data_IF_401206774118
#
_entry.id   IF_401206774118
#
_cell.length_a   1.000
_cell.length_b   1.000
_cell.length_c   1.000
_cell.angle_alpha   90.00
_cell.angle_beta   90.00
_cell.angle_gamma   90.00
#
_symmetry.space_group_name_H-M   'P 1'
#
loop_
_entity.id
_entity.type
_entity.pdbx_description
1 polymer ?
#
# COMPACT_ATOMS: atom_id res chain seq x y z
N UNK A 1 -20.00 -21.41 40.64
CA UNK A 1 -19.02 -21.77 41.65
C UNK A 1 -17.91 -22.89 40.81
N UNK A 2 -17.05 -22.05 39.89
CA UNK A 2 -15.77 -22.66 39.55
C UNK A 2 -14.89 -23.32 40.20
N UNK A 3 -14.47 -24.90 39.97
CA UNK A 3 -13.76 -25.56 40.72
C UNK A 3 -12.10 -24.96 40.78
N UNK A 4 -11.50 -24.84 42.11
CA UNK A 4 -10.16 -24.17 42.03
C UNK A 4 -9.47 -24.68 40.79
N UNK A 5 -9.51 -25.77 40.88
CA UNK A 5 -8.46 -26.21 39.68
C UNK A 5 -8.64 -25.73 37.94
N UNK A 6 -10.00 -25.45 38.05
CA UNK A 6 -10.42 -24.70 36.95
C UNK A 6 -10.06 -23.42 36.60
N UNK A 7 -9.51 -22.76 37.59
CA UNK A 7 -9.00 -21.03 37.99
C UNK A 7 -7.41 -20.91 37.73
N UNK A 8 -6.89 -22.23 38.87
CA UNK A 8 -5.43 -22.36 38.07
C UNK A 8 -5.38 -22.90 36.27
N UNK A 9 -5.87 -23.46 36.06
CA UNK A 9 -5.80 -24.26 34.54
C UNK A 9 -5.90 -23.16 33.16
N UNK A 10 -6.76 -21.74 33.56
CA UNK A 10 -7.04 -20.91 32.93
C UNK A 10 -5.56 -19.60 33.09
N UNK A 11 -4.83 -19.37 33.90
CA UNK A 11 -3.79 -18.68 33.90
C UNK A 11 -2.97 -18.61 32.85
N UNK A 12 -2.54 -19.88 32.73
CA UNK A 12 -1.25 -20.16 32.07
C UNK A 12 -2.22 -20.00 30.18
N UNK A 13 -3.43 -20.28 29.74
CA UNK A 13 -3.99 -20.00 28.72
C UNK A 13 -4.38 -18.87 28.03
N UNK A 14 -4.76 -17.63 29.15
CA UNK A 14 -4.86 -16.10 29.13
C UNK A 14 -3.60 -15.93 28.91
N UNK A 15 -2.76 -16.30 29.98
CA UNK A 15 -1.06 -15.55 29.34
C UNK A 15 -0.67 -16.05 27.99
N UNK A 16 -0.79 -17.12 27.52
CA UNK A 16 -0.55 -17.18 26.41
C UNK A 16 -1.47 -16.33 25.24
N UNK A 17 -2.56 -16.37 25.02
CA UNK A 17 -3.57 -15.34 24.25
C UNK A 17 -2.77 -13.95 24.47
N UNK A 18 -2.60 -13.14 25.30
CA UNK A 18 -2.16 -12.34 25.61
C UNK A 18 -0.77 -12.14 25.09
N UNK A 19 -0.17 -12.68 25.38
CA UNK A 19 1.65 -13.19 24.71
C UNK A 19 1.35 -12.97 23.13
N UNK A 20 0.54 -13.83 22.44
CA UNK A 20 0.29 -13.69 21.40
C UNK A 20 -0.12 -12.56 20.75
N UNK A 21 -1.26 -12.13 21.02
CA UNK A 21 -1.66 -10.77 20.79
C UNK A 21 -1.20 -9.52 21.11
N UNK A 22 -0.02 -9.48 22.21
CA UNK A 22 0.62 -8.41 22.07
C UNK A 22 2.21 -8.45 20.76
N UNK A 23 2.31 -9.22 20.44
CA UNK A 23 3.29 -9.91 19.35
C UNK A 23 2.69 -9.52 18.15
N UNK A 24 1.53 -10.10 17.84
CA UNK A 24 0.25 -9.37 16.77
C UNK A 24 0.14 -7.89 16.62
N UNK A 25 0.12 -7.10 17.54
CA UNK A 25 -0.16 -5.91 17.31
C UNK A 25 0.95 -5.03 17.77
N UNK A 26 2.16 -5.84 17.77
CA UNK A 26 3.73 -5.42 17.65
C UNK A 26 4.25 -5.65 16.38
N UNK A 27 3.82 -5.89 15.49
CA UNK A 27 4.27 -6.39 14.27
C UNK A 27 3.44 -5.98 13.45
N UNK A 28 2.17 -5.32 14.02
CA UNK A 28 0.82 -4.14 12.81
C UNK A 28 1.67 -2.61 13.16
N UNK A 29 2.05 -2.67 14.70
CA UNK A 29 2.69 -0.92 14.80
C UNK A 29 3.89 -1.20 14.17
N UNK A 30 4.70 -2.16 13.74
CA UNK A 30 5.83 -1.99 13.73
C UNK A 30 5.46 -1.78 11.63
N UNK A 31 5.03 -2.36 11.21
CA UNK A 31 4.39 -2.46 9.68
C UNK A 31 3.76 -0.63 9.58
N UNK A 32 3.19 0.12 10.34
CA UNK A 32 2.47 0.88 10.50
C UNK A 32 3.82 1.89 10.60
N UNK A 33 4.41 2.04 11.15
CA UNK A 33 5.79 2.87 11.18
C UNK A 33 6.63 3.18 10.17
N UNK A 34 6.97 1.69 9.31
CA UNK A 34 7.14 1.52 8.03
C UNK A 34 6.58 1.93 7.11
N UNK A 35 5.12 1.88 6.75
CA UNK A 35 4.79 2.68 5.93
C UNK A 35 4.31 4.30 6.37
N UNK A 36 4.44 4.51 7.67
CA UNK A 36 4.57 6.39 7.58
C UNK A 36 5.95 6.54 6.96
N UNK A 37 6.90 6.04 7.36
CA UNK A 37 8.16 6.66 7.06
C UNK A 37 8.14 6.48 5.44
N UNK A 38 7.92 5.64 4.95
CA UNK A 38 7.49 5.35 3.26
C UNK A 38 7.05 6.57 2.90
N UNK A 39 5.53 6.79 3.75
CA UNK A 39 4.99 7.89 3.06
C UNK A 39 5.28 9.34 3.14
N UNK A 40 6.51 9.30 3.97
CA UNK A 40 6.57 10.64 4.54
C UNK A 40 7.91 10.90 3.66
N UNK A 41 8.96 9.75 3.10
CA UNK A 41 10.23 9.61 2.30
C UNK A 41 9.48 9.89 0.81
N UNK A 42 8.23 9.28 0.60
CA UNK A 42 8.02 9.69 -0.86
C UNK A 42 7.32 11.01 -0.68
N UNK A 43 6.93 11.83 0.13
CA UNK A 43 6.58 12.97 0.35
C UNK A 43 7.52 13.92 -0.12
N UNK A 44 8.29 13.96 1.02
CA UNK A 44 9.59 14.83 1.08
C UNK A 44 10.59 14.86 -0.34
N UNK A 45 10.90 13.60 -0.96
CA UNK A 45 11.56 13.15 -1.70
C UNK A 45 10.24 13.86 -3.13
N UNK A 46 9.48 14.17 -3.11
CA UNK A 46 8.65 14.92 -4.01
C UNK A 46 8.75 16.66 -3.74
N UNK A 47 8.64 16.93 -2.36
CA UNK A 47 8.54 18.26 -2.02
C UNK A 47 10.04 18.71 -2.57
N UNK A 48 10.85 18.10 -2.55
CA UNK A 48 12.95 18.56 -2.94
C UNK A 48 12.27 19.09 -4.48
N UNK A 49 11.59 18.59 -5.13
CA UNK A 49 11.15 19.25 -6.56
C UNK A 49 10.07 20.18 -6.62
N UNK A 50 9.18 19.58 -6.15
CA UNK A 50 8.12 20.75 -5.80
C UNK A 50 8.01 22.08 -5.16
N UNK A 51 9.56 22.40 -4.21
CA UNK A 51 9.47 24.15 -3.80
C UNK A 51 9.96 24.96 -5.15
N UNK A 52 9.58 24.54 -6.53
CA UNK A 52 10.19 24.95 -7.45
C UNK A 52 8.82 25.26 -8.00
N UNK A 53 7.95 24.63 -8.06
CA UNK A 53 6.59 24.55 -9.03
C UNK A 53 5.03 24.18 -8.31
N UNK A 54 4.20 25.03 -8.38
CA UNK A 54 3.48 25.41 -7.53
C UNK A 54 1.91 24.41 -8.56
N UNK A 55 1.58 22.68 -8.24
CA UNK A 55 1.17 21.95 -8.41
C UNK A 55 0.83 20.74 -8.05
N UNK A 56 -0.01 20.21 -7.62
CA UNK A 56 -0.55 19.20 -6.38
C UNK A 56 -0.16 17.81 -6.83
N UNK A 57 0.93 17.49 -5.94
CA UNK A 57 1.19 16.23 -6.08
C UNK A 57 0.41 14.98 -6.01
N UNK A 58 0.68 13.94 -6.18
CA UNK A 58 0.15 12.47 -6.32
C UNK A 58 -0.30 12.55 -5.17
N UNK A 59 -1.55 11.83 -4.73
CA UNK A 59 -2.23 11.32 -3.36
C UNK A 59 -1.60 10.39 -3.05
N UNK A 60 -0.65 9.46 -3.40
CA UNK A 60 -0.22 8.23 -3.15
C UNK A 60 0.06 8.14 -1.56
N UNK A 61 1.38 9.16 -1.22
CA UNK A 61 1.86 9.37 -0.29
C UNK A 61 1.03 9.52 0.80
N UNK A 62 0.10 10.54 0.60
CA UNK A 62 -0.53 10.72 1.23
C UNK A 62 -1.55 9.89 2.02
N UNK A 63 -2.13 8.79 1.03
CA UNK A 63 -2.45 7.32 1.27
C UNK A 63 -1.71 6.86 1.71
N UNK A 64 -0.52 6.05 1.91
CA UNK A 64 0.76 5.99 2.61
C UNK A 64 1.04 6.51 4.44
N UNK A 65 0.70 7.79 4.15
CA UNK A 65 1.24 8.29 5.52
C UNK A 65 -0.56 8.24 5.69
N UNK A 66 -1.63 8.59 5.95
CA UNK A 66 -2.89 8.21 6.39
C UNK A 66 -3.07 6.81 6.60
N UNK A 67 -2.32 5.54 6.25
CA UNK A 67 -3.08 4.15 6.44
C UNK A 67 -1.67 4.52 7.50
N UNK A 68 -0.81 4.52 7.32
CA UNK A 68 0.60 4.42 8.39
C UNK A 68 0.51 4.75 9.67
N UNK A 69 -0.42 5.82 10.02
CA UNK A 69 -1.09 6.37 10.66
C UNK A 69 -2.03 5.91 11.85
N UNK A 70 -3.11 5.77 10.58
CA UNK A 70 -4.24 4.51 11.10
C UNK A 70 -3.52 3.45 12.13
N UNK A 71 -2.73 2.91 11.31
CA UNK A 71 -2.10 1.37 11.75
C UNK A 71 -1.75 1.65 12.77
N UNK A 72 -0.53 2.54 13.36
CA UNK A 72 0.21 2.64 14.56
C UNK A 72 -0.85 2.87 15.55
N UNK A 73 -1.78 3.53 15.28
CA UNK A 73 -2.90 3.89 16.55
C UNK A 73 -3.50 3.03 16.82
N UNK A 74 -4.05 1.88 16.02
CA UNK A 74 -4.65 0.27 16.15
C UNK A 74 -3.53 -0.31 17.16
N UNK A 75 -2.04 -0.10 17.09
CA UNK A 75 -1.80 -0.97 17.18
C UNK A 75 -1.19 -0.48 18.45
N UNK A 76 -0.94 0.65 19.00
CA UNK A 76 -0.78 1.18 20.33
C UNK A 76 -2.26 0.66 21.15
N UNK A 77 -3.51 1.12 20.37
CA UNK A 77 -4.65 0.60 21.40
C UNK A 77 -4.97 -0.92 21.48
N UNK A 78 -4.18 -1.53 20.44
CA UNK A 78 -4.47 -3.03 21.09
C UNK A 78 -3.67 -3.60 21.89
N UNK A 79 -2.56 -2.76 22.09
CA UNK A 79 -1.35 -3.38 23.26
C UNK A 79 -1.89 -2.34 24.19
N UNK A 80 -2.88 -1.40 24.39
CA UNK A 80 -3.04 -0.97 25.89
C UNK A 80 -4.45 -1.41 26.21
N UNK A 81 -5.14 -2.50 25.27
CA UNK A 81 -5.94 -2.85 25.29
C UNK A 81 -5.76 -4.72 26.17
N UNK A 82 -4.81 -5.11 25.41
CA UNK A 82 -4.36 -6.41 26.00
C UNK A 82 -3.51 -6.14 27.41
N UNK A 83 -2.56 -5.21 27.56
CA UNK A 83 -1.88 -4.87 28.75
C UNK A 83 -3.09 -4.80 29.85
N UNK A 84 -4.01 -3.77 30.06
CA UNK A 84 -5.03 -3.49 31.13
C UNK A 84 -6.03 -4.42 30.52
N UNK A 85 -5.77 -5.88 30.38
CA UNK A 85 -6.62 -6.74 30.09
C UNK A 85 -8.48 -6.34 30.42
N UNK A 86 -8.54 -5.66 29.77
CA UNK A 86 -9.85 -4.71 29.85
C UNK A 86 -10.66 -5.96 28.69
N UNK A 87 -11.53 -6.35 28.95
CA UNK A 87 -12.85 -7.27 28.24
C UNK A 87 -13.62 -6.33 27.57
N UNK A 88 -13.72 -4.88 27.53
CA UNK A 88 -14.50 -4.07 26.64
C UNK A 88 -13.75 -3.09 25.97
N UNK A 89 -12.56 -2.96 26.48
CA UNK A 89 -11.32 -2.36 25.43
C UNK A 89 -11.00 -3.59 24.00
N UNK A 90 -11.04 -4.78 24.27
CA UNK A 90 -10.60 -5.94 23.49
C UNK A 90 -11.84 -6.49 22.34
N UNK A 91 -13.06 -6.28 23.08
CA UNK A 91 -13.89 -6.25 22.29
C UNK A 91 -14.23 -4.68 21.40
N UNK A 92 -13.88 -3.89 21.39
CA UNK A 92 -13.74 -2.68 20.76
C UNK A 92 -12.75 -3.04 20.10
N UNK A 93 -11.78 -3.06 20.19
CA UNK A 93 -10.51 -3.16 19.11
C UNK A 93 -10.98 -4.51 18.45
N UNK A 94 -11.54 -5.44 18.68
CA UNK A 94 -11.89 -6.45 17.73
C UNK A 94 -12.99 -5.83 16.88
N UNK A 95 -13.81 -5.28 17.59
CA UNK A 95 -14.59 -4.40 16.19
C UNK A 95 -14.07 -3.39 15.51
N UNK A 96 -12.93 -3.00 15.65
CA UNK A 96 -12.82 -1.87 14.59
C UNK A 96 -11.77 -3.30 13.81
N UNK A 97 -10.92 -3.96 13.99
CA UNK A 97 -10.37 -4.91 13.40
C UNK A 97 -11.64 -5.58 11.97
N UNK A 98 -12.79 -5.84 12.53
CA UNK A 98 -14.13 -6.15 11.91
C UNK A 98 -13.94 -5.12 10.93
N UNK A 99 -14.88 -3.85 11.28
CA UNK A 99 -14.58 -2.49 10.23
C UNK A 99 -13.79 -2.89 9.06
N UNK A 100 -12.73 -2.66 9.18
CA UNK A 100 -11.71 -2.62 8.50
C UNK A 100 -11.41 -3.81 7.50
N UNK A 101 -11.56 -5.20 7.76
CA UNK A 101 -11.80 -6.69 7.22
C UNK A 101 -13.13 -5.92 5.97
N UNK A 102 -14.12 -5.87 6.45
CA UNK A 102 -15.15 -4.95 5.60
C UNK A 102 -14.96 -4.27 4.87
N UNK A 103 -13.99 -3.11 5.02
CA UNK A 103 -13.61 -1.56 4.14
C UNK A 103 -12.75 -2.69 3.15
N UNK A 104 -11.73 -3.64 3.49
CA UNK A 104 -10.91 -4.11 2.52
C UNK A 104 -11.45 -5.03 1.80
N UNK A 105 -12.50 -6.04 2.48
CA UNK A 105 -13.09 -6.72 1.55
C UNK A 105 -14.19 -5.92 -0.09
N UNK A 106 -14.71 -4.85 0.89
CA UNK A 106 -15.77 -3.49 -0.20
C UNK A 106 -14.79 -3.41 -1.31
N UNK A 107 -13.40 -2.93 -0.83
CA UNK A 107 -12.29 -2.32 -1.28
C UNK A 107 -11.55 -3.30 -2.78
N UNK A 108 -11.70 -4.57 -2.50
CA UNK A 108 -11.04 -5.92 -3.31
C UNK A 108 -11.95 -6.29 -4.47
N UNK A 109 -13.81 -6.19 -3.88
CA UNK A 109 -14.27 -6.30 -4.78
C UNK A 109 -14.68 -5.26 -5.90
N UNK A 110 -14.70 -4.14 -5.48
CA UNK A 110 -14.76 -2.51 -6.11
C UNK A 110 -13.30 -3.31 -6.79
N UNK A 111 -12.60 -3.01 -6.53
CA UNK A 111 -11.12 -2.95 -7.22
C UNK A 111 -10.99 -4.40 -8.51
N UNK A 112 -11.59 -4.93 -8.37
CA UNK A 112 -11.83 -6.45 -9.38
C UNK A 112 -12.99 -5.77 -10.31
N UNK A 113 -13.77 -5.60 -9.90
CA UNK A 113 -15.03 -5.23 -10.56
C UNK A 113 -14.91 -4.08 -11.69
N UNK A 114 -14.10 -2.75 -10.81
CA UNK A 114 -13.70 -1.65 -11.80
C UNK A 114 -12.79 -1.89 -12.55
N UNK A 115 -11.76 -2.94 -12.48
CA UNK A 115 -10.41 -3.49 -12.65
C UNK A 115 -9.99 -2.92 -14.40
N UNK A 116 -11.42 -3.08 -15.68
CA UNK A 116 -10.48 -2.39 -16.65
C UNK A 116 -10.92 -1.28 -16.58
N UNK A 117 -11.60 -0.34 -15.53
CA UNK A 117 -11.81 1.65 -15.94
C UNK A 117 -10.31 1.64 -15.14
N UNK A 118 -9.79 0.83 -14.03
CA UNK A 118 -8.63 1.04 -13.53
C UNK A 118 -7.76 2.00 -14.32
N UNK A 119 -7.35 0.43 -15.66
CA UNK A 119 -6.36 0.34 -16.47
C UNK A 119 -6.57 1.33 -17.33
N UNK A 120 -7.94 1.31 -17.96
CA UNK A 120 -8.17 2.32 -19.23
C UNK A 120 -7.89 3.89 -18.28
N UNK A 121 -8.11 4.24 -17.26
CA UNK A 121 -7.63 5.57 -16.72
C UNK A 121 -6.28 5.69 -16.23
N UNK A 122 -5.44 4.99 -16.33
CA UNK A 122 -4.08 4.47 -16.03
C UNK A 122 -3.38 4.71 -17.33
N UNK A 123 -4.14 4.24 -18.61
CA UNK A 123 -3.42 4.20 -20.02
C UNK A 123 -3.90 6.07 -20.44
N UNK A 124 -5.03 6.85 -19.85
CA UNK A 124 -5.45 7.63 -20.34
C UNK A 124 -4.57 8.71 -20.00
N UNK A 125 -4.56 8.36 -18.61
CA UNK A 125 -3.54 9.56 -17.51
C UNK A 125 -2.62 9.47 -17.85
N UNK A 126 -1.61 8.74 -18.82
CA UNK A 126 -0.60 8.22 -18.91
C UNK A 126 0.04 9.02 -20.38
N UNK A 127 -0.90 8.42 -21.17
CA UNK A 127 -0.66 9.85 -22.08
C UNK A 127 -1.19 11.06 -22.50
N UNK A 128 -2.02 11.97 -21.16
CA UNK A 128 -2.05 13.05 -21.19
C UNK A 128 -0.63 13.64 -20.61
N UNK A 129 -0.38 12.90 -19.37
CA UNK A 129 1.28 13.00 -19.18
C UNK A 129 2.25 12.91 -20.20
N UNK A 130 2.00 11.83 -21.34
CA UNK A 130 3.47 12.10 -22.52
C UNK A 130 3.35 13.12 -23.34
N UNK A 131 1.84 13.77 -23.56
CA UNK A 131 1.29 14.96 -24.45
C UNK A 131 1.54 15.98 -23.94
N UNK A 132 1.75 16.17 -22.19
CA UNK A 132 2.19 17.57 -21.67
C UNK A 132 3.59 17.44 -21.12
N UNK A 133 4.30 16.49 -21.83
CA UNK A 133 5.92 16.40 -21.43
C UNK A 133 6.44 17.30 -22.17
N UNK A 134 7.36 18.00 -20.90
CA UNK A 134 8.66 19.09 -21.54
C UNK A 134 9.78 18.85 -21.10
N UNK A 135 10.16 18.15 -19.94
CA UNK A 135 11.07 18.33 -19.56
C UNK A 135 11.50 19.16 -18.81
N UNK A 136 10.26 20.14 -17.97
CA UNK A 136 10.67 21.42 -17.62
C UNK A 136 10.58 20.96 -15.35
N UNK A 137 10.53 19.42 -15.50
CA UNK A 137 10.49 18.91 -14.44
C UNK A 137 9.39 19.09 -13.47
N UNK A 138 8.23 19.06 -14.26
CA UNK A 138 6.74 19.22 -13.75
C UNK A 138 6.30 17.68 -13.47
N UNK A 139 5.73 17.53 -12.39
CA UNK A 139 5.27 16.27 -11.72
C UNK A 139 5.10 15.08 -12.65
N UNK A 140 3.96 15.32 -14.11
CA UNK A 140 3.78 14.77 -15.01
C UNK A 140 5.36 14.14 -15.38
N UNK A 141 6.05 14.92 -15.98
CA UNK A 141 7.21 14.57 -16.84
C UNK A 141 8.44 13.86 -15.68
N UNK A 142 8.73 14.59 -14.36
CA UNK A 142 9.14 13.06 -13.60
C UNK A 142 8.52 11.83 -13.57
N UNK A 143 6.79 11.70 -13.42
CA UNK A 143 6.39 10.84 -13.37
C UNK A 143 6.69 9.68 -15.02
N UNK A 144 6.82 10.68 -15.78
CA UNK A 144 6.88 9.44 -17.13
C UNK A 144 8.66 9.27 -17.40
N UNK A 145 9.21 10.11 -16.34
CA UNK A 145 10.55 9.75 -16.31
C UNK A 145 11.21 8.43 -15.65
N UNK A 146 10.43 8.54 -14.49
CA UNK A 146 10.61 7.72 -13.25
C UNK A 146 9.79 6.53 -13.92
N UNK A 147 8.75 6.28 -14.40
CA UNK A 147 8.02 4.76 -14.90
C UNK A 147 9.00 4.59 -16.31
N UNK A 148 9.54 4.96 -16.98
CA UNK A 148 10.26 5.15 -18.03
C UNK A 148 11.47 4.02 -17.43
N UNK A 149 12.63 4.92 -16.66
CA UNK A 149 13.96 4.41 -16.26
C UNK A 149 13.03 3.33 -15.01
N UNK A 150 12.44 2.95 -14.47
CA UNK A 150 11.81 2.18 -13.53
C UNK A 150 12.02 1.04 -14.16
N UNK A 151 11.17 0.63 -15.23
CA UNK A 151 10.44 -0.57 -16.17
C UNK A 151 10.91 -0.68 -17.03
N UNK A 152 11.75 -0.12 -17.45
CA UNK A 152 12.75 0.14 -19.03
C UNK A 152 11.89 0.16 -20.26
N UNK A 153 11.24 1.08 -20.19
CA UNK A 153 10.22 1.06 -21.34
C UNK A 153 9.50 2.49 -21.49
N UNK A 154 9.29 2.52 -23.20
CA UNK A 154 8.93 4.07 -23.80
C UNK A 154 8.02 4.36 -24.67
N UNK A 155 7.09 5.37 -24.19
CA UNK A 155 6.12 5.97 -24.52
C UNK A 155 4.93 5.10 -23.98
N UNK A 156 3.81 5.10 -24.37
CA UNK A 156 2.51 4.50 -23.65
C UNK A 156 1.98 2.99 -24.01
N UNK A 157 1.77 2.88 -25.16
CA UNK A 157 1.74 1.55 -26.12
C UNK A 157 3.06 1.24 -26.76
N UNK A 158 3.85 1.73 -27.38
CA UNK A 158 4.69 2.12 -28.39
C UNK A 158 5.91 2.83 -28.33
N UNK A 159 6.93 3.20 -28.26
CA UNK A 159 8.44 4.10 -28.40
C UNK A 159 7.17 5.08 -29.34
N UNK A 160 7.26 4.59 -30.45
CA UNK A 160 6.62 6.07 -31.49
C UNK A 160 5.57 6.41 -31.16
N UNK A 161 4.64 6.36 -29.63
CA UNK A 161 3.96 7.62 -29.03
C UNK A 161 4.58 8.77 -28.70
N UNK A 162 5.84 8.57 -28.65
CA UNK A 162 6.65 9.94 -28.89
C UNK A 162 5.95 10.93 -29.64
N UNK A 163 5.89 10.38 -31.44
CA UNK A 163 6.18 11.02 -32.71
C UNK A 163 5.05 11.96 -32.79
N UNK A 164 3.48 11.72 -31.69
CA UNK A 164 2.75 12.84 -31.57
C UNK A 164 2.87 13.79 -30.58
N UNK A 165 4.41 14.06 -29.96
CA UNK A 165 4.38 14.83 -29.02
C UNK A 165 5.11 16.40 -29.58
N UNK A 166 4.85 17.42 -28.73
CA UNK A 166 5.53 18.57 -29.10
C UNK A 166 6.78 18.38 -28.65
N UNK A 167 7.27 17.64 -27.48
CA UNK A 167 8.84 17.16 -27.41
C UNK A 167 9.76 16.99 -28.47
N UNK A 168 9.17 15.80 -28.40
CA UNK A 168 9.96 14.65 -29.48
C UNK A 168 10.15 15.56 -30.73
N UNK A 169 9.46 16.46 -31.36
CA UNK A 169 9.22 17.09 -33.06
C UNK A 169 10.73 18.53 -32.45
N UNK A 170 11.04 18.77 -31.19
CA UNK A 170 12.27 19.72 -30.85
C UNK A 170 13.36 18.68 -30.41
N UNK A 171 13.27 17.95 -30.02
CA UNK A 171 14.44 17.10 -29.16
C UNK A 171 14.49 15.35 -29.26
N UNK A 172 13.52 15.22 -29.81
CA UNK A 172 13.90 13.49 -30.11
C UNK A 172 12.92 12.81 -29.13
N UNK A 173 13.48 11.49 -28.42
CA UNK A 173 12.94 11.07 -26.95
C UNK A 173 13.75 11.25 -26.00
N UNK A 174 13.41 11.38 -24.95
CA UNK A 174 14.12 11.85 -24.18
C UNK A 174 14.80 10.80 -23.50
N UNK A 175 15.88 11.44 -22.28
CA UNK A 175 17.03 10.63 -21.81
C UNK A 175 16.17 9.04 -21.12
N UNK A 176 14.93 9.09 -20.62
CA UNK A 176 14.24 8.18 -19.92
C UNK A 176 14.24 7.00 -20.33
N UNK A 177 13.80 6.94 -22.04
CA UNK A 177 13.37 6.15 -22.72
C UNK A 177 14.68 5.23 -23.26
N UNK A 178 15.75 5.80 -22.97
CA UNK A 178 17.14 4.94 -23.44
C UNK A 178 17.31 3.84 -23.16
N UNK A 179 17.78 2.93 -23.43
CA UNK A 179 18.46 1.52 -23.32
C UNK A 179 20.05 1.90 -22.44
N UNK A 180 20.70 2.26 -22.24
CA UNK A 180 21.99 2.89 -22.10
C UNK A 180 21.83 4.18 -21.19
N UNK A 181 22.38 4.17 -20.25
CA UNK A 181 23.02 4.83 -19.31
C UNK A 181 23.58 6.16 -19.82
N UNK A 182 24.74 6.39 -21.06
CA UNK A 182 25.05 7.50 -21.74
C UNK A 182 24.03 7.71 -23.06
N UNK A 183 22.92 8.34 -22.84
CA UNK A 183 21.92 8.55 -23.85
C UNK A 183 21.80 9.70 -24.17
N UNK A 184 22.10 10.34 -25.26
CA UNK A 184 21.55 11.56 -25.04
C UNK A 184 20.29 11.85 -25.98
N UNK A 185 19.18 12.62 -25.81
CA UNK A 185 18.27 12.96 -26.44
C UNK A 185 18.14 12.73 -28.42
N UNK A 186 17.78 11.65 -28.54
CA UNK A 186 18.19 10.90 -30.10
C UNK A 186 16.85 10.91 -30.56
N UNK A 187 17.04 10.73 -31.83
CA UNK A 187 15.77 10.39 -32.71
C UNK A 187 15.77 8.58 -33.02
N UNK A 188 17.15 8.01 -33.14
CA UNK A 188 17.07 6.62 -33.27
C UNK A 188 16.71 5.59 -32.46
N UNK A 189 15.95 5.01 -33.01
CA UNK A 189 15.14 3.96 -32.67
C UNK A 189 15.12 3.08 -31.59
N UNK A 190 17.26 2.21 -32.18
CA UNK A 190 17.12 1.18 -32.22
C UNK A 190 18.17 1.34 -30.41
N UNK A 191 18.36 2.91 -29.94
CA UNK A 191 18.79 2.70 -28.49
C UNK A 191 17.60 2.79 -27.35
N UNK A 192 16.40 3.31 -27.94
CA UNK A 192 15.37 3.59 -26.93
C UNK A 192 14.66 1.95 -26.51
N UNK A 193 14.07 2.29 -25.41
CA UNK A 193 13.06 1.10 -25.26
C UNK A 193 12.19 0.56 -26.58
N UNK A 194 11.76 -0.65 -26.64
CA UNK A 194 11.02 -0.70 -28.01
C UNK A 194 9.50 -0.56 -27.33
N UNK A 195 9.07 -1.54 -25.96
CA UNK A 195 8.42 -1.85 -25.60
C UNK A 195 7.37 -0.57 -24.64
N UNK A 196 6.14 -0.31 -24.78
CA UNK A 196 5.08 0.94 -24.09
C UNK A 196 4.73 0.49 -22.76
N UNK A 197 4.93 1.72 -22.00
CA UNK A 197 4.96 1.16 -20.49
C UNK A 197 3.79 0.65 -19.96
N UNK A 198 2.56 1.09 -20.41
CA UNK A 198 1.48 0.65 -20.26
C UNK A 198 0.86 -0.86 -20.61
N UNK A 199 1.88 -1.32 -21.96
CA UNK A 199 1.84 -2.42 -22.15
C UNK A 199 2.93 -2.98 -21.10
N UNK A 200 3.94 -2.61 -20.71
CA UNK A 200 5.06 -3.65 -19.65
C UNK A 200 4.46 -3.42 -18.25
N UNK A 201 3.26 -2.02 -17.82
CA UNK A 201 2.50 -1.99 -16.83
C UNK A 201 1.63 -3.59 -16.50
N UNK A 202 0.79 -3.85 -17.63
CA UNK A 202 0.25 -4.51 -17.59
C UNK A 202 0.53 -6.08 -17.92
N UNK A 203 1.44 -6.16 -18.40
CA UNK A 203 1.83 -7.61 -18.41
C UNK A 203 2.67 -7.73 -17.36
N UNK A 204 3.35 -7.09 -16.37
CA UNK A 204 3.97 -7.03 -15.07
C UNK A 204 2.81 -7.45 -14.19
N UNK A 205 1.60 -6.66 -14.02
CA UNK A 205 0.67 -6.64 -12.75
C UNK A 205 -0.39 -8.29 -12.98
N UNK A 206 0.07 -8.54 -14.82
CA UNK A 206 -0.54 -10.00 -15.27
C UNK A 206 -0.04 -11.47 -14.54
N UNK A 207 1.46 -11.02 -14.52
CA UNK A 207 2.59 -12.37 -14.28
C UNK A 207 2.43 -12.10 -12.73
N UNK A 208 2.55 -10.85 -12.06
CA UNK A 208 2.51 -10.65 -10.54
C UNK A 208 1.34 -11.01 -9.93
N UNK A 209 -0.16 -10.85 -10.97
CA UNK A 209 -1.37 -11.33 -10.33
C UNK A 209 -1.35 -11.80 -8.94
N UNK A 210 -0.56 -13.08 -8.90
CA UNK A 210 -0.75 -14.33 -7.95
C UNK A 210 -0.19 -13.82 -7.00
N UNK A 211 1.15 -13.13 -6.90
CA UNK A 211 2.24 -12.61 -5.76
C UNK A 211 0.77 -11.59 -5.40
N UNK A 212 0.18 -10.58 -6.05
CA UNK A 212 -0.83 -9.68 -5.29
C UNK A 212 -1.73 -10.08 -4.30
N UNK A 213 -2.27 -11.16 -5.31
CA UNK A 213 -3.53 -11.75 -4.62
C UNK A 213 -3.33 -12.68 -3.30
N UNK A 214 -1.83 -13.34 -3.34
CA UNK A 214 -1.66 -14.02 -2.20
C UNK A 214 -1.42 -13.14 -0.59
N UNK A 215 -0.04 -12.00 -1.18
CA UNK A 215 -0.24 -10.78 -0.03
C UNK A 215 -1.47 -10.53 0.42
N UNK A 216 -2.62 -10.08 -0.55
CA UNK A 216 -3.77 -9.52 -0.05
C UNK A 216 -4.73 -10.92 0.87
N UNK A 217 -4.53 -11.79 0.51
CA UNK A 217 -5.53 -12.87 1.14
C UNK A 217 -4.19 -13.37 2.36
N UNK A 218 -3.36 -13.27 2.52
CA UNK A 218 -2.05 -13.04 3.52
C UNK A 218 -2.55 -12.43 4.70
N UNK A 219 -2.78 -10.88 4.54
CA UNK A 219 -3.32 -9.94 5.51
C UNK A 219 -4.64 -9.97 5.57
N UNK A 220 -5.55 -10.74 5.07
CA UNK A 220 -6.79 -10.85 5.46
C UNK A 220 -7.05 -12.11 6.00
N UNK A 221 -6.21 -13.10 5.87
CA UNK A 221 -6.28 -14.17 7.31
C UNK A 221 -5.85 -13.87 8.32
N UNK A 222 -4.52 -13.35 7.98
CA UNK A 222 -3.91 -12.12 9.24
C UNK A 222 -4.77 -11.47 10.15
N UNK A 223 -5.98 -10.10 9.72
CA UNK A 223 -6.11 -9.35 10.24
C UNK A 223 -7.30 -10.32 10.81
N UNK A 224 -8.27 -12.17 10.61
CA UNK A 224 -9.12 -12.61 11.39
C UNK A 224 -8.58 -13.53 12.52
N UNK A 225 -7.49 -13.57 12.34
CA UNK A 225 -6.47 -14.50 13.74
C UNK A 225 -6.17 -13.22 14.56
N UNK A 226 -6.12 -11.77 14.38
CA UNK A 226 -6.08 -10.59 15.12
C UNK A 226 -7.63 -10.94 15.74
N UNK A 227 -8.31 -10.28 14.92
CA UNK A 227 -10.25 -10.90 15.60
C UNK A 227 -10.32 -11.82 16.52
N UNK A 228 -10.31 -13.03 16.25
CA UNK A 228 -10.10 -14.74 16.91
C UNK A 228 -9.40 -14.51 18.24
N UNK A 229 -8.03 -14.25 18.26
CA UNK A 229 -7.47 -14.04 19.72
C UNK A 229 -8.19 -12.83 20.17
N UNK A 230 -8.31 -11.64 20.26
CA UNK A 230 -9.02 -10.57 20.58
C UNK A 230 -10.14 -11.09 21.45
N UNK A 231 -11.29 -11.59 20.98
CA UNK A 231 -12.33 -12.13 21.14
C UNK A 231 -12.42 -13.03 21.86
N UNK A 232 -11.23 -14.62 21.86
CA UNK A 232 -11.28 -15.25 22.69
C UNK A 232 -10.38 -15.04 23.97
N UNK A 233 -9.28 -13.95 24.06
CA UNK A 233 -8.75 -13.39 25.39
C UNK A 233 -10.14 -12.29 25.77
N UNK A 234 -11.02 -11.59 25.27
CA UNK A 234 -12.01 -11.29 25.96
C UNK A 234 -13.08 -11.71 26.73
N UNK A 235 -13.13 -12.94 25.59
CA UNK A 235 -13.98 -13.82 26.51
C UNK A 235 -13.81 -14.70 27.72
N UNK A 236 -12.18 -14.87 27.73
CA UNK A 236 -11.67 -15.71 28.73
C UNK A 236 -11.47 -14.59 29.76
N UNK A 237 -11.51 -13.55 29.82
CA UNK A 237 -11.11 -12.38 31.05
C UNK A 237 -12.42 -11.81 31.56
N UNK A 238 -13.79 -12.49 30.63
CA UNK A 238 -14.95 -11.75 30.92
C UNK A 238 -15.63 -13.32 31.97
N UNK A 239 -15.24 -14.32 31.71
CA UNK A 239 -15.65 -15.12 32.35
C UNK A 239 -14.95 -15.66 33.83
N UNK A 240 -13.60 -14.85 33.92
CA UNK A 240 -13.02 -15.09 34.99
C UNK A 240 -13.67 -14.25 36.01
N UNK A 241 -14.00 -12.84 35.53
CA UNK A 241 -14.71 -11.89 36.27
C UNK A 241 -15.72 -11.96 36.97
N UNK A 242 -16.60 -12.88 36.65
CA UNK A 242 -18.06 -13.35 36.81
C UNK A 242 -17.75 -14.37 38.11
N UNK A 243 -16.40 -15.37 37.74
CA UNK A 243 -16.56 -16.18 38.77
C UNK A 243 -16.10 -15.98 40.40
N UNK A 244 -15.73 -14.40 40.04
CA UNK A 244 -15.47 -14.19 41.53
C UNK A 244 -16.72 -13.13 42.18
N UNK A 245 -17.55 -12.68 41.83
CA UNK A 245 -18.92 -12.77 42.22
C UNK A 245 -19.92 -13.82 42.72
#
# INVERSE_FOLDING_TARGET
MASPSRRLQTKPVITCFKSVLLIYTFIFWITGVVLLAVGIWGKVSLENYFSLLNEKATNVPFVLIGTGTVVILLGTFGCFATCRASAWMLKLYAMFLTLIFLVELVAAIVGFVFRHEIKNSFKNNYEKALKQYNSTGDYRSDAVDKIQNTLHCCGVTDYRDWTDTNYYSEKGFPKSCCKLEDCSPQRDADKVNNEGCFIKVMTIIESEMGVVAGISFGVACFQLIGIFLAYCLSRAITNNQYEIV
#
